data_IF_756645864925
#
_entry.id   IF_756645864925
#
_cell.length_a   1.000
_cell.length_b   1.000
_cell.length_c   1.000
_cell.angle_alpha   90.00
_cell.angle_beta   90.00
_cell.angle_gamma   90.00
#
_symmetry.space_group_name_H-M   'P 1'
#
loop_
_entity.id
_entity.type
_entity.pdbx_description
1 polymer ?
#
# COMPACT_ATOMS: atom_id res chain seq x y z
N UNK A 1 -40.89 -19.79 -32.28
CA UNK A 1 -41.82 -20.16 -31.14
C UNK A 1 -40.68 -20.97 -30.28
N UNK A 2 -39.23 -21.77 -30.61
CA UNK A 2 -38.74 -22.46 -29.97
C UNK A 2 -37.98 -21.88 -28.88
N UNK A 3 -37.57 -20.25 -28.72
CA UNK A 3 -36.73 -19.45 -28.08
C UNK A 3 -37.72 -19.08 -27.44
N UNK A 4 -38.67 -18.04 -27.42
CA UNK A 4 -40.27 -18.31 -26.53
C UNK A 4 -39.78 -18.99 -25.48
N UNK A 5 -40.05 -21.16 -25.71
CA UNK A 5 -40.73 -21.99 -25.17
C UNK A 5 -39.09 -22.16 -24.36
N UNK A 6 -37.56 -21.33 -24.77
CA UNK A 6 -36.62 -21.76 -23.63
C UNK A 6 -36.90 -21.07 -22.57
N UNK A 7 -37.00 -19.30 -22.79
CA UNK A 7 -37.24 -18.62 -22.16
C UNK A 7 -38.14 -18.58 -21.01
N UNK A 8 -39.27 -18.68 -21.53
CA UNK A 8 -40.24 -19.36 -20.67
C UNK A 8 -39.74 -20.25 -19.35
N UNK A 9 -39.01 -21.58 -19.72
CA UNK A 9 -38.39 -22.58 -19.51
C UNK A 9 -37.34 -22.22 -18.27
N UNK A 10 -36.66 -21.16 -18.82
CA UNK A 10 -35.60 -20.45 -17.95
C UNK A 10 -35.92 -19.51 -16.62
N UNK A 11 -37.13 -18.98 -16.66
CA UNK A 11 -37.83 -18.74 -15.11
C UNK A 11 -38.56 -19.97 -14.12
N UNK A 12 -38.14 -20.76 -14.71
CA UNK A 12 -38.18 -21.77 -13.51
C UNK A 12 -37.29 -22.18 -12.89
N UNK A 13 -35.46 -21.93 -13.88
CA UNK A 13 -34.31 -22.44 -13.25
C UNK A 13 -33.76 -21.74 -12.13
N UNK A 14 -33.21 -21.96 -10.95
CA UNK A 14 -32.75 -21.43 -10.24
C UNK A 14 -31.69 -20.50 -10.54
N UNK A 15 -30.97 -19.54 -10.06
CA UNK A 15 -29.94 -18.52 -10.24
C UNK A 15 -28.80 -19.40 -10.55
N UNK A 16 -28.22 -18.62 -11.56
CA UNK A 16 -26.50 -19.47 -11.68
C UNK A 16 -25.40 -18.17 -10.95
N UNK A 17 -26.25 -17.21 -10.41
CA UNK A 17 -25.09 -16.50 -9.54
C UNK A 17 -25.24 -16.58 -7.87
N UNK A 18 -24.51 -16.46 -7.60
CA UNK A 18 -24.46 -16.81 -6.29
C UNK A 18 -24.66 -15.70 -5.27
N UNK A 19 -25.40 -15.48 -4.18
CA UNK A 19 -26.07 -14.90 -3.23
C UNK A 19 -25.35 -14.17 -2.27
N UNK A 20 -23.90 -13.44 -3.03
CA UNK A 20 -23.32 -13.03 -2.44
C UNK A 20 -23.84 -11.31 -1.26
N UNK A 21 -23.57 -11.19 0.05
CA UNK A 21 -22.31 -11.79 0.87
C UNK A 21 -23.51 -12.84 1.43
N UNK A 22 -24.33 -13.79 1.56
CA UNK A 22 -24.77 -14.27 2.42
C UNK A 22 -24.13 -15.73 2.06
N UNK A 23 -24.17 -15.97 0.94
CA UNK A 23 -23.40 -17.27 0.40
C UNK A 23 -21.59 -16.83 0.22
N UNK A 24 -21.10 -17.42 1.23
CA UNK A 24 -19.36 -17.48 0.45
C UNK A 24 -19.33 -17.31 -0.77
N UNK A 25 -18.66 -17.13 -1.47
CA UNK A 25 -17.93 -17.72 -3.02
C UNK A 25 -16.43 -18.23 -2.37
N UNK A 26 -16.39 -19.32 -2.88
CA UNK A 26 -14.68 -19.92 -2.80
C UNK A 26 -13.65 -19.28 -3.32
N UNK A 27 -12.66 -18.82 -2.45
CA UNK A 27 -11.71 -17.95 -2.85
C UNK A 27 -10.24 -18.93 -2.89
N UNK A 28 -9.69 -19.14 -4.04
CA UNK A 28 -8.48 -19.96 -4.17
C UNK A 28 -7.09 -19.55 -3.42
N UNK A 29 -6.32 -20.30 -3.14
CA UNK A 29 -5.38 -20.35 -2.64
C UNK A 29 -4.01 -18.64 -3.28
N UNK A 30 -4.38 -18.76 -4.58
CA UNK A 30 -3.32 -18.16 -5.36
C UNK A 30 -4.31 -16.28 -5.31
N UNK A 31 -5.06 -16.39 -4.82
CA UNK A 31 -5.68 -14.84 -5.09
C UNK A 31 -5.45 -14.03 -3.95
N UNK A 32 -5.28 -12.41 -5.10
CA UNK A 32 -4.46 -11.52 -4.69
C UNK A 32 -5.03 -10.60 -4.03
N UNK A 33 -5.24 -10.46 -2.63
CA UNK A 33 -5.87 -9.80 -1.82
C UNK A 33 -5.16 -8.99 -0.84
N UNK A 34 -5.50 -8.49 0.13
CA UNK A 34 -4.90 -7.44 1.10
C UNK A 34 -3.47 -7.52 1.22
N UNK A 35 -2.52 -6.38 1.12
CA UNK A 35 -1.38 -6.30 1.44
C UNK A 35 -1.12 -6.11 2.98
N UNK A 36 -0.10 -7.44 3.40
CA UNK A 36 0.34 -6.88 4.91
C UNK A 36 1.63 -6.66 4.81
N UNK A 37 2.14 -6.40 6.32
CA UNK A 37 3.68 -5.32 5.99
C UNK A 37 4.11 -5.93 7.44
N UNK A 38 4.89 -6.22 7.49
CA UNK A 38 5.68 -6.68 9.16
C UNK A 38 7.00 -5.40 9.01
N UNK A 39 6.97 -4.89 10.06
CA UNK A 39 8.26 -3.53 10.57
C UNK A 39 9.08 -4.33 10.79
N UNK A 40 9.16 -5.47 11.57
CA UNK A 40 10.33 -6.08 12.25
C UNK A 40 11.32 -6.65 11.02
N UNK A 41 11.13 -7.52 9.73
CA UNK A 41 11.48 -7.84 8.81
C UNK A 41 11.85 -6.53 7.71
N UNK A 42 11.37 -5.22 8.20
CA UNK A 42 11.58 -4.05 6.76
C UNK A 42 12.96 -3.78 7.12
N UNK A 43 13.66 -3.34 6.07
CA UNK A 43 14.60 -2.64 6.02
C UNK A 43 14.77 -1.23 5.77
N UNK A 44 13.31 -0.62 5.52
CA UNK A 44 13.34 0.53 4.98
C UNK A 44 13.80 1.00 3.69
N UNK A 45 14.18 0.13 2.96
CA UNK A 45 14.24 0.87 1.71
C UNK A 45 13.51 1.68 0.64
N UNK A 46 12.47 1.56 0.65
CA UNK A 46 11.55 2.00 0.01
C UNK A 46 11.14 1.76 -1.17
N UNK A 47 11.77 0.46 -1.60
CA UNK A 47 11.47 -0.15 -3.26
C UNK A 47 10.47 -0.48 -2.99
N UNK A 48 9.47 -0.85 -2.53
CA UNK A 48 7.72 -0.97 -2.26
C UNK A 48 7.05 0.21 -2.52
N UNK A 49 7.69 1.53 -2.33
CA UNK A 49 6.97 2.53 -2.35
C UNK A 49 6.97 3.01 -4.26
N UNK A 50 8.45 2.85 -4.40
CA UNK A 50 8.66 3.72 -5.70
C UNK A 50 8.10 2.59 -7.14
N UNK A 51 7.87 1.58 -6.50
CA UNK A 51 7.25 0.62 -7.75
C UNK A 51 5.46 0.50 -7.68
N UNK A 52 5.17 0.79 -6.62
CA UNK A 52 3.69 1.34 -6.33
C UNK A 52 3.21 1.77 -7.46
N UNK A 53 2.33 1.08 -8.63
CA UNK A 53 1.60 2.46 -10.09
C UNK A 53 0.86 3.04 -9.26
N UNK A 54 -0.38 2.72 -8.76
CA UNK A 54 -1.27 4.02 -7.74
C UNK A 54 -1.04 4.80 -6.45
N UNK A 55 0.34 4.83 -6.11
CA UNK A 55 0.91 5.00 -4.38
C UNK A 55 0.07 4.96 -3.85
N UNK A 56 -0.22 3.73 -3.47
CA UNK A 56 -0.93 3.15 -2.15
C UNK A 56 0.16 2.76 -1.02
N UNK A 57 0.87 2.77 -1.66
CA UNK A 57 2.18 2.85 -0.44
C UNK A 57 2.71 4.16 -0.19
N UNK A 58 3.19 4.66 1.11
CA UNK A 58 3.82 5.86 1.07
C UNK A 58 4.87 5.79 2.60
N UNK A 59 6.16 6.06 2.80
CA UNK A 59 6.85 6.09 4.29
C UNK A 59 6.76 7.87 4.75
N UNK A 60 6.58 7.72 5.49
CA UNK A 60 7.11 8.99 6.13
C UNK A 60 8.07 8.97 7.05
N UNK A 61 8.56 10.27 7.26
CA UNK A 61 9.99 9.98 7.92
C UNK A 61 9.84 11.19 9.09
N UNK A 62 10.05 11.13 10.58
CA UNK A 62 10.22 12.32 11.23
C UNK A 62 11.73 12.63 11.39
N UNK A 63 11.80 14.25 12.27
CA UNK A 63 12.72 14.83 12.40
C UNK A 63 14.01 13.82 13.15
N UNK A 64 13.47 12.97 13.82
CA UNK A 64 14.34 11.70 14.65
C UNK A 64 15.26 10.71 13.90
N UNK A 65 14.21 10.69 12.49
CA UNK A 65 14.76 9.84 11.79
C UNK A 65 13.78 8.16 11.44
N UNK A 66 12.81 8.05 12.45
CA UNK A 66 12.04 7.30 12.32
C UNK A 66 11.03 7.22 11.27
N UNK A 67 11.32 5.98 10.56
CA UNK A 67 10.35 5.91 9.45
C UNK A 67 9.04 5.14 9.75
N UNK A 68 7.86 5.82 8.93
CA UNK A 68 6.51 5.05 9.35
C UNK A 68 5.95 4.54 7.95
N UNK A 69 5.63 3.45 7.98
CA UNK A 69 4.88 3.11 6.75
C UNK A 69 3.29 3.44 6.63
N UNK A 70 2.53 3.60 5.80
CA UNK A 70 1.30 3.84 5.80
C UNK A 70 1.16 3.00 4.11
N UNK A 71 -0.24 2.43 4.10
CA UNK A 71 -1.15 1.59 3.29
C UNK A 71 -2.20 2.15 3.05
N UNK A 72 -2.69 2.59 1.77
CA UNK A 72 -4.31 2.64 1.68
C UNK A 72 -4.63 1.50 0.55
N UNK A 73 -5.28 0.56 1.05
CA UNK A 73 -6.09 -0.35 0.73
C UNK A 73 -6.95 -0.02 -0.39
N UNK A 74 -7.99 1.41 -0.25
CA UNK A 74 -8.81 1.51 -1.74
C UNK A 74 -8.23 2.38 -2.96
N UNK A 75 -7.12 2.81 -2.77
CA UNK A 75 -6.24 2.54 -4.09
C UNK A 75 -5.60 1.64 -4.42
N UNK A 76 -4.64 1.17 -3.94
CA UNK A 76 -4.63 -0.15 -4.14
C UNK A 76 -5.22 -1.27 -5.00
N UNK A 77 -4.34 -1.74 -6.20
CA UNK A 77 -4.62 -2.74 -7.61
C UNK A 77 -4.36 -4.06 -7.58
N UNK A 78 -3.79 -4.33 -6.30
CA UNK A 78 -3.45 -5.69 -6.28
C UNK A 78 -2.32 -6.36 -7.06
N UNK A 79 -1.69 -5.66 -7.61
CA UNK A 79 -0.57 -6.02 -8.61
C UNK A 79 0.90 -6.95 -7.93
N UNK A 80 0.72 -7.02 -6.77
CA UNK A 80 1.60 -7.53 -5.87
C UNK A 80 3.07 -7.25 -6.18
N UNK A 81 3.33 -5.93 -7.00
CA UNK A 81 4.86 -5.72 -7.03
C UNK A 81 5.55 -4.99 -6.37
N UNK A 82 5.00 -4.82 -5.22
CA UNK A 82 5.41 -4.25 -3.35
C UNK A 82 6.51 -5.71 -3.37
N UNK A 83 5.56 -6.71 -3.33
CA UNK A 83 5.93 -8.02 -2.54
C UNK A 83 6.81 -8.43 -3.53
N UNK A 84 7.00 -8.49 -4.92
CA UNK A 84 7.89 -9.06 -5.70
C UNK A 84 9.17 -8.00 -5.75
N UNK A 85 9.14 -6.81 -5.54
CA UNK A 85 10.58 -6.09 -5.52
C UNK A 85 11.17 -6.15 -4.03
N UNK A 86 10.87 -6.80 -3.02
CA UNK A 86 11.01 -6.29 -2.36
C UNK A 86 11.85 -7.45 -1.71
N UNK A 87 13.81 -6.90 -1.20
CA UNK A 87 14.73 -8.05 -1.01
C UNK A 87 14.53 -8.40 0.42
N UNK A 88 13.68 -8.37 0.74
CA UNK A 88 13.12 -9.37 2.35
C UNK A 88 12.38 -10.17 2.22
N UNK A 89 12.08 -11.28 2.20
CA UNK A 89 10.84 -11.92 2.33
C UNK A 89 9.85 -12.20 3.48
N UNK A 90 8.89 -12.06 3.42
CA UNK A 90 7.91 -11.94 4.88
C UNK A 90 7.71 -10.12 5.08
N UNK A 91 8.62 -9.50 5.03
CA UNK A 91 8.40 -7.64 5.17
C UNK A 91 7.26 -7.20 4.44
N UNK A 92 6.55 -7.82 3.05
CA UNK A 92 5.84 -7.50 2.83
C UNK A 92 4.97 -8.97 1.98
N UNK A 93 4.04 -8.68 2.18
CA UNK A 93 3.12 -9.83 1.80
C UNK A 93 1.83 -9.56 1.46
N UNK A 94 1.30 -10.84 0.31
CA UNK A 94 -0.35 -10.37 -0.15
C UNK A 94 -0.90 -11.81 0.81
N UNK A 95 -1.93 -11.50 1.28
CA UNK A 95 -2.71 -12.40 1.67
C UNK A 95 -3.89 -12.79 0.76
N UNK A 96 -4.60 -13.89 1.21
CA UNK A 96 -5.91 -14.58 0.21
C UNK A 96 -7.25 -14.01 0.73
N UNK A 97 -7.02 -12.88 2.13
CA UNK A 97 -7.74 -12.16 2.33
C UNK A 97 -9.02 -11.63 1.23
N UNK A 98 -9.83 -10.97 0.69
CA UNK A 98 -10.73 -10.05 -0.16
C UNK A 98 -10.52 -8.64 0.85
N UNK A 99 -10.18 -7.35 0.00
CA UNK A 99 -10.08 -6.38 0.74
C UNK A 99 -11.87 -6.31 1.14
N UNK A 100 -11.92 -5.67 2.23
CA UNK A 100 -13.25 -5.06 2.72
C UNK A 100 -13.40 -3.59 2.67
N UNK A 101 -14.21 -3.66 1.02
CA UNK A 101 -14.90 -2.31 1.03
C UNK A 101 -15.60 -1.40 2.04
N UNK A 102 -15.15 -0.20 1.67
CA UNK A 102 -16.03 1.05 2.89
C UNK A 102 -17.09 1.62 1.63
N UNK A 103 -18.42 1.29 2.40
CA UNK A 103 -19.25 1.52 1.90
C UNK A 103 -19.56 3.40 2.24
N UNK A 104 -18.48 4.16 3.17
CA UNK A 104 -18.52 5.28 3.00
C UNK A 104 -17.44 6.17 2.80
N UNK A 105 -17.62 7.28 1.92
CA UNK A 105 -16.71 8.24 0.99
C UNK A 105 -15.63 8.31 1.73
N UNK A 106 -16.39 8.97 3.30
CA UNK A 106 -15.16 9.18 3.92
C UNK A 106 -14.08 8.03 4.97
N UNK A 107 -13.88 6.96 4.27
CA UNK A 107 -13.26 5.85 4.52
C UNK A 107 -11.67 5.55 3.39
N UNK A 108 -12.63 6.04 2.18
CA UNK A 108 -12.00 5.62 1.07
C UNK A 108 -10.73 6.57 0.63
N UNK A 109 -10.55 7.91 0.72
CA UNK A 109 -9.45 8.58 0.85
C UNK A 109 -9.33 9.72 1.06
N UNK A 110 -10.23 10.17 2.20
CA UNK A 110 -9.88 11.40 2.84
C UNK A 110 -8.70 11.56 3.53
N UNK A 111 -7.72 12.64 3.63
CA UNK A 111 -6.82 12.85 3.60
C UNK A 111 -5.27 12.10 3.16
N UNK A 112 -5.64 10.78 2.03
CA UNK A 112 -4.55 9.70 1.63
C UNK A 112 -3.82 11.23 0.47
N UNK A 113 -4.08 11.99 0.13
CA UNK A 113 -3.28 12.76 -0.65
C UNK A 113 -2.51 13.52 0.01
N UNK A 114 -3.37 14.00 0.91
CA UNK A 114 -2.63 14.97 1.71
C UNK A 114 -1.02 14.29 2.78
N UNK A 115 -1.72 13.20 3.23
CA UNK A 115 -0.35 12.37 4.36
C UNK A 115 0.30 12.26 2.95
N UNK A 116 0.06 11.61 1.82
CA UNK A 116 1.19 11.30 0.91
C UNK A 116 2.17 12.92 0.43
N UNK A 117 1.69 14.06 0.71
CA UNK A 117 2.08 14.83 0.32
C UNK A 117 2.73 15.33 1.64
N UNK A 118 2.39 15.35 2.52
CA UNK A 118 2.94 15.44 4.02
C UNK A 118 4.38 14.55 4.29
N UNK A 119 4.20 13.28 3.49
CA UNK A 119 5.48 12.05 3.89
C UNK A 119 6.37 12.61 3.31
N UNK A 120 5.90 13.20 1.70
CA UNK A 120 7.00 13.49 1.12
C UNK A 120 8.06 14.94 1.59
N UNK A 121 7.10 15.77 1.89
CA UNK A 121 7.53 16.85 2.99
C UNK A 121 8.87 16.62 3.97
N UNK A 122 7.96 15.59 5.10
CA UNK A 122 8.92 14.94 6.38
C UNK A 122 10.24 15.43 5.44
N UNK A 123 10.48 13.84 4.80
CA UNK A 123 11.69 13.59 4.18
C UNK A 123 12.61 14.49 3.74
N UNK A 124 11.86 15.85 2.39
CA UNK A 124 12.29 16.71 2.48
C UNK A 124 12.93 17.30 3.36
N UNK A 125 12.59 17.88 4.25
CA UNK A 125 12.66 18.45 5.65
C UNK A 125 13.78 17.46 6.04
N UNK A 126 13.95 16.43 6.24
CA UNK A 126 14.53 15.53 7.00
C UNK A 126 16.31 15.56 6.20
N UNK A 127 15.86 15.64 5.32
CA UNK A 127 16.83 15.28 4.33
C UNK A 127 18.11 17.10 4.27
N UNK A 128 17.04 17.68 4.12
CA UNK A 128 17.80 19.04 4.10
C UNK A 128 18.45 19.57 5.76
N UNK A 129 17.51 18.97 6.88
CA UNK A 129 18.73 18.83 8.24
C UNK A 129 19.97 18.61 8.30
N UNK A 130 20.39 17.28 7.69
CA UNK A 130 20.51 16.53 7.63
C UNK A 130 21.97 16.90 7.07
N UNK A 131 21.91 17.55 5.88
CA UNK A 131 22.81 17.94 5.31
C UNK A 131 23.33 19.04 5.65
N UNK A 132 22.68 20.58 6.32
CA UNK A 132 22.60 21.50 7.14
C UNK A 132 23.43 20.62 8.60
N UNK A 133 23.54 19.97 8.90
CA UNK A 133 24.25 19.32 9.91
C UNK A 133 25.65 18.53 9.56
N UNK A 134 25.83 18.01 8.49
CA UNK A 134 27.07 17.36 7.89
C UNK A 134 27.53 18.48 7.35
N UNK A 135 27.30 19.54 6.64
CA UNK A 135 27.96 20.64 6.45
C UNK A 135 29.05 21.46 7.79
N UNK A 136 27.92 21.45 8.79
CA UNK A 136 28.17 22.24 10.42
C UNK A 136 29.46 21.24 10.67
N UNK A 137 29.54 20.02 10.78
CA UNK A 137 30.26 19.03 10.98
C UNK A 137 31.67 19.09 9.98
N UNK A 138 31.10 19.14 9.13
CA UNK A 138 32.58 19.55 7.67
C UNK A 138 33.39 20.76 8.20
N UNK A 139 32.75 21.83 8.53
CA UNK A 139 33.26 23.46 8.93
C UNK A 139 34.18 23.26 10.00
N UNK A 140 33.64 22.30 11.18
CA UNK A 140 34.08 22.58 12.06
C UNK A 140 35.58 21.64 12.63
N UNK A 141 35.56 20.72 11.70
CA UNK A 141 36.22 19.92 11.13
C UNK A 141 37.84 20.54 10.52
N UNK A 142 37.21 21.40 9.68
CA UNK A 142 38.32 22.13 8.88
C UNK A 142 38.95 23.17 9.96
N UNK A 143 38.40 23.24 10.77
CA UNK A 143 38.75 24.35 12.22
C UNK A 143 39.60 23.96 12.89
N UNK A 144 39.68 22.72 13.11
CA UNK A 144 40.31 22.18 14.19
C UNK A 144 41.75 21.52 13.80
N UNK A 145 41.84 21.71 12.20
CA UNK A 145 43.00 21.08 11.75
C UNK A 145 43.89 21.94 11.16
N UNK A 146 43.59 23.42 11.29
CA UNK A 146 44.13 24.41 10.99
C UNK A 146 44.95 25.38 12.04
N UNK A 147 44.62 24.20 13.47
CA UNK A 147 45.41 24.73 14.75
C UNK A 147 46.92 24.32 15.12
#
# INVERSE_FOLDING_TARGET
>A
MKTFLKTLGNLFKPPLTVRYPVAKTYIPDDYRGVIAFDESLCIWCRRCETVCPPGAIVFSQDMEGKQTYHYNRAVCIFCKECVRICPKEGAIYQTNQPAKFAVKEENINNGWNQLFLDALKSREEYAAEKKRQAAEKAAAKKTSDVK
#
